data_IF_748309005148
#
_entry.id   IF_748309005148
#
_cell.length_a   1.000
_cell.length_b   1.000
_cell.length_c   1.000
_cell.angle_alpha   90.00
_cell.angle_beta   90.00
_cell.angle_gamma   90.00
#
_symmetry.space_group_name_H-M   'P 1'
#
loop_
_entity.id
_entity.type
_entity.pdbx_description
1 polymer ?
#
# COMPACT_ATOMS: atom_id res chain seq x y z
N UNK A 1 -5.41 39.36 11.37
CA UNK A 1 -4.65 38.28 11.81
C UNK A 1 -4.45 38.36 13.03
N UNK A 2 -4.90 36.79 13.25
CA UNK A 2 -4.84 36.53 14.99
C UNK A 2 -3.82 35.62 15.03
N UNK A 3 -3.27 35.17 16.61
CA UNK A 3 -2.25 34.72 16.94
C UNK A 3 -3.01 33.84 18.14
N UNK A 4 -2.64 32.05 17.75
CA UNK A 4 -2.93 31.27 19.23
C UNK A 4 -1.85 30.55 19.53
N UNK A 5 -1.43 30.23 20.54
CA UNK A 5 -0.35 29.77 20.87
C UNK A 5 -0.65 28.56 21.64
N UNK A 6 -0.56 27.41 20.93
CA UNK A 6 -0.97 25.61 21.83
C UNK A 6 0.60 25.08 22.07
N UNK A 7 0.73 24.10 23.10
CA UNK A 7 1.88 23.37 23.53
C UNK A 7 3.31 23.95 22.89
N UNK A 8 3.21 23.16 21.58
CA UNK A 8 4.71 23.83 20.95
C UNK A 8 5.19 23.74 20.12
N UNK A 9 3.56 24.51 19.55
CA UNK A 9 3.12 25.32 17.95
C UNK A 9 2.41 26.39 18.32
N UNK A 10 2.62 27.57 17.45
CA UNK A 10 2.29 28.71 17.60
C UNK A 10 1.13 28.96 15.94
N UNK A 11 -0.19 29.01 16.04
CA UNK A 11 -0.91 28.79 14.91
C UNK A 11 -1.25 30.85 14.41
N UNK A 12 -0.95 30.61 13.61
CA UNK A 12 -1.30 32.35 12.66
C UNK A 12 -2.13 31.99 11.79
N UNK A 13 -3.42 32.88 12.22
CA UNK A 13 -4.47 32.76 11.35
C UNK A 13 -4.45 33.95 10.87
N UNK A 14 -4.06 33.65 9.51
CA UNK A 14 -4.20 34.97 8.18
C UNK A 14 -5.91 35.37 8.06
N UNK A 15 -6.52 34.44 7.83
CA UNK A 15 -8.41 34.40 7.48
C UNK A 15 -8.72 33.56 8.50
N UNK A 16 -10.11 33.78 8.53
CA UNK A 16 -11.07 33.00 9.04
C UNK A 16 -11.78 31.02 8.26
N UNK A 17 -11.24 31.51 7.53
CA UNK A 17 -11.81 30.46 6.83
C UNK A 17 -10.95 29.23 7.25
N UNK A 18 -11.59 27.49 7.26
CA UNK A 18 -11.29 26.69 7.37
C UNK A 18 -9.99 25.99 6.96
N UNK A 19 -8.84 25.27 7.50
CA UNK A 19 -8.15 24.80 6.72
C UNK A 19 -8.37 23.68 5.77
N UNK A 20 -8.21 24.41 4.79
CA UNK A 20 -9.12 22.80 3.89
C UNK A 20 -7.86 21.52 3.35
N UNK A 21 -6.77 22.87 2.73
CA UNK A 21 -5.96 22.22 2.16
C UNK A 21 -4.42 21.96 2.82
N UNK A 22 -3.43 21.71 2.62
CA UNK A 22 -1.79 21.27 3.15
C UNK A 22 -1.32 21.42 2.14
N UNK A 23 -0.30 22.03 2.01
CA UNK A 23 1.10 21.53 0.81
C UNK A 23 2.10 20.99 1.50
N UNK A 24 2.47 19.89 0.76
CA UNK A 24 3.38 19.32 1.61
C UNK A 24 4.74 19.46 1.36
N UNK A 25 4.72 20.01 -0.05
CA UNK A 25 6.56 20.27 -0.47
C UNK A 25 7.01 21.19 0.76
N UNK A 26 6.38 22.34 0.36
CA UNK A 26 6.10 23.67 1.17
C UNK A 26 6.28 23.34 3.32
N UNK A 27 5.42 22.44 3.38
CA UNK A 27 5.48 22.35 4.81
C UNK A 27 6.92 21.41 5.11
N UNK A 28 7.39 20.45 4.00
CA UNK A 28 8.29 19.47 4.23
C UNK A 28 10.33 20.68 4.37
N UNK A 29 9.43 22.07 3.46
CA UNK A 29 10.75 22.61 2.81
C UNK A 29 10.86 24.03 3.93
N UNK A 30 10.15 24.18 4.81
CA UNK A 30 9.66 25.19 5.72
C UNK A 30 9.94 24.58 7.16
N UNK A 31 10.04 25.31 8.18
CA UNK A 31 9.72 25.11 9.61
C UNK A 31 8.40 25.72 10.10
N UNK A 32 7.40 25.90 9.01
CA UNK A 32 6.01 26.33 9.45
C UNK A 32 4.98 25.52 8.12
N UNK A 33 4.25 24.82 8.45
CA UNK A 33 3.07 24.48 7.79
C UNK A 33 2.26 25.64 7.50
N UNK A 34 1.82 25.75 6.06
CA UNK A 34 1.21 26.34 5.40
C UNK A 34 -0.42 25.74 5.09
N UNK A 35 -1.20 26.37 5.51
CA UNK A 35 -2.47 25.59 5.04
C UNK A 35 -3.35 26.57 4.76
N UNK A 36 -4.19 25.64 3.65
CA UNK A 36 -5.07 26.81 2.45
C UNK A 36 -6.52 26.69 2.52
N UNK A 37 -7.37 27.67 2.20
CA UNK A 37 -9.45 27.54 2.39
C UNK A 37 -9.10 26.70 1.10
N UNK A 38 -10.56 26.33 0.96
CA UNK A 38 -10.99 25.19 -0.63
C UNK A 38 -10.97 26.24 -1.55
N UNK A 39 -10.65 27.52 -1.21
CA UNK A 39 -10.14 28.27 -2.49
C UNK A 39 -9.25 28.57 -2.90
N UNK A 40 -8.18 27.68 -2.14
CA UNK A 40 -6.29 27.55 -2.08
C UNK A 40 -5.63 29.20 -1.62
N UNK A 41 -6.76 29.83 -0.71
CA UNK A 41 -5.85 31.24 -0.46
C UNK A 41 -5.36 30.95 0.88
N UNK A 42 -4.41 31.40 1.21
CA UNK A 42 -3.70 30.93 2.91
C UNK A 42 -4.93 31.90 3.70
N UNK A 43 -4.87 30.19 4.83
CA UNK A 43 -5.84 30.73 5.76
C UNK A 43 -5.34 30.70 7.19
N UNK A 44 -3.98 29.67 7.00
CA UNK A 44 -3.43 29.86 8.52
C UNK A 44 -1.69 28.57 8.20
N UNK A 45 -1.16 29.07 9.14
CA UNK A 45 0.18 28.94 9.39
C UNK A 45 0.35 28.16 10.51
N UNK A 46 1.24 27.54 10.82
CA UNK A 46 1.48 26.30 11.87
C UNK A 46 2.71 26.76 12.05
N UNK A 47 3.81 26.99 13.37
CA UNK A 47 5.24 27.39 13.56
C UNK A 47 5.57 26.83 14.46
N UNK A 48 6.57 25.81 14.57
CA UNK A 48 7.33 25.32 15.38
C UNK A 48 7.65 26.14 16.68
N UNK A 49 7.96 25.90 17.95
CA UNK A 49 8.30 27.15 18.69
C UNK A 49 10.00 27.17 18.83
N UNK A 50 10.34 26.18 18.65
CA UNK A 50 12.35 25.65 18.64
C UNK A 50 12.33 26.54 17.40
N UNK A 51 11.82 26.90 15.94
CA UNK A 51 12.08 27.78 15.26
C UNK A 51 12.26 29.31 15.65
N UNK A 52 11.85 29.99 17.15
CA UNK A 52 12.49 31.20 17.30
C UNK A 52 13.45 31.11 18.16
N UNK A 53 13.76 29.85 18.24
CA UNK A 53 15.46 29.75 18.84
C UNK A 53 16.58 30.09 18.45
N UNK A 54 16.29 30.09 17.17
CA UNK A 54 18.02 30.12 16.06
C UNK A 54 17.33 31.56 14.97
N UNK A 55 18.70 32.04 15.09
CA UNK A 55 18.72 33.10 13.43
C UNK A 55 18.43 32.48 12.50
N UNK A 56 17.22 32.20 11.80
CA UNK A 56 16.94 31.37 10.52
C UNK A 56 16.37 32.33 9.55
N UNK A 57 16.48 31.96 7.55
CA UNK A 57 16.48 32.97 7.21
C UNK A 57 14.55 33.45 7.18
N UNK A 58 14.47 34.34 6.46
CA UNK A 58 13.25 34.52 5.89
C UNK A 58 12.90 33.46 4.87
N UNK A 59 11.89 33.01 5.23
CA UNK A 59 10.73 32.14 4.75
C UNK A 59 9.56 32.83 4.03
N UNK A 60 9.18 32.68 2.19
CA UNK A 60 8.19 33.25 1.53
C UNK A 60 7.16 31.97 1.43
N UNK A 61 5.97 32.17 2.28
CA UNK A 61 4.73 31.82 1.71
C UNK A 61 3.72 32.12 1.03
N UNK A 62 3.73 31.34 -0.01
CA UNK A 62 2.78 31.78 -1.29
C UNK A 62 1.61 32.11 -0.57
N UNK A 63 0.75 33.15 -0.47
CA UNK A 63 -0.63 33.34 -0.61
C UNK A 63 -1.49 32.53 -1.16
N UNK A 64 -1.58 32.20 -2.05
CA UNK A 64 -2.15 30.79 -3.12
C UNK A 64 -1.38 29.49 -2.77
N UNK A 65 -2.36 28.59 -2.59
CA UNK A 65 -1.87 27.21 -3.17
C UNK A 65 -1.03 27.17 -4.33
N UNK A 66 0.39 26.89 -4.14
CA UNK A 66 1.04 26.40 -5.59
C UNK A 66 0.64 25.12 -6.05
N UNK A 67 0.32 25.34 -7.67
CA UNK A 67 -0.22 24.17 -8.52
C UNK A 67 0.16 22.81 -8.06
N UNK A 68 -0.52 22.45 -7.99
CA UNK A 68 -0.18 21.26 -7.57
C UNK A 68 -0.74 19.62 -8.15
N UNK A 69 -0.45 18.57 -8.76
CA UNK A 69 -1.04 17.52 -9.77
C UNK A 69 -1.95 17.01 -8.70
N UNK A 70 -1.93 16.55 -7.24
CA UNK A 70 -2.98 15.46 -6.65
C UNK A 70 -3.32 16.28 -5.37
N UNK A 71 -4.74 15.48 -4.76
CA UNK A 71 -5.04 15.64 -3.53
C UNK A 71 -5.22 14.44 -3.05
N UNK A 72 -4.36 14.21 -1.89
CA UNK A 72 -5.09 13.33 -1.16
C UNK A 72 -6.13 13.82 0.47
N UNK A 73 -6.81 12.75 0.34
CA UNK A 73 -7.77 12.72 1.34
C UNK A 73 -7.59 11.33 2.40
N UNK A 74 -7.20 11.43 3.55
CA UNK A 74 -7.23 10.15 4.88
C UNK A 74 -8.66 10.03 5.45
N UNK A 75 -8.92 9.29 5.77
CA UNK A 75 -10.35 8.84 5.93
C UNK A 75 -11.31 9.25 5.29
N UNK A 76 -12.42 9.97 5.80
CA UNK A 76 -13.84 10.51 5.41
C UNK A 76 -13.64 11.34 3.84
N UNK A 77 -14.05 11.50 3.18
CA UNK A 77 -14.26 12.90 2.20
C UNK A 77 -14.24 13.84 2.34
N UNK A 78 -15.24 14.07 3.56
CA UNK A 78 -14.94 15.38 4.31
C UNK A 78 -13.93 15.37 5.09
N UNK A 79 -13.08 14.55 5.43
CA UNK A 79 -11.72 15.29 6.22
C UNK A 79 -11.05 16.21 5.36
N UNK A 80 -10.56 17.08 6.73
CA UNK A 80 -10.01 18.32 6.21
C UNK A 80 -9.04 18.30 7.12
N UNK A 81 -7.87 18.92 6.95
CA UNK A 81 -7.06 19.38 5.81
C UNK A 81 -6.93 18.07 4.76
N UNK A 82 -6.99 18.56 3.52
CA UNK A 82 -6.16 17.73 2.55
C UNK A 82 -5.00 17.63 2.06
N UNK A 83 -4.25 16.78 1.38
CA UNK A 83 -2.50 16.95 1.44
C UNK A 83 -2.72 16.98 -0.06
N UNK A 84 -1.99 18.15 -0.73
CA UNK A 84 -1.69 18.00 -2.39
C UNK A 84 0.20 18.40 -2.34
N UNK A 85 0.06 17.44 -3.41
CA UNK A 85 1.24 17.13 -3.77
C UNK A 85 1.52 16.85 -4.99
N UNK A 86 2.62 17.05 -5.71
CA UNK A 86 3.18 16.73 -7.20
C UNK A 86 3.47 15.35 -7.74
N UNK A 87 3.64 14.39 -6.66
CA UNK A 87 4.05 13.31 -7.21
C UNK A 87 3.53 12.09 -5.68
N UNK A 88 2.92 10.87 -6.29
CA UNK A 88 2.38 10.07 -5.48
C UNK A 88 3.22 8.89 -5.16
N UNK A 89 4.75 9.21 -5.40
CA UNK A 89 6.40 8.62 -5.30
C UNK A 89 6.67 8.19 -3.95
N UNK A 90 6.29 9.13 -2.78
CA UNK A 90 6.76 9.45 -1.85
C UNK A 90 5.76 8.99 -0.49
N UNK A 91 4.69 8.29 -0.41
CA UNK A 91 3.87 7.52 -0.10
C UNK A 91 4.17 7.64 1.73
N UNK A 92 4.39 7.19 2.14
CA UNK A 92 5.55 6.87 3.39
C UNK A 92 5.62 8.12 4.04
N UNK A 93 6.19 9.23 3.28
CA UNK A 93 6.47 10.63 4.00
C UNK A 93 4.81 11.26 3.62
N UNK A 94 4.08 10.87 3.08
CA UNK A 94 2.55 11.01 2.68
C UNK A 94 1.87 10.53 4.08
N UNK A 95 1.93 9.41 3.96
CA UNK A 95 1.42 8.68 5.34
C UNK A 95 1.92 8.92 6.84
N UNK A 96 2.94 9.28 6.62
CA UNK A 96 3.82 9.63 7.95
C UNK A 96 2.87 11.18 8.53
N UNK A 97 2.51 12.19 7.81
CA UNK A 97 2.53 13.15 7.88
C UNK A 97 1.36 13.83 8.86
N UNK A 98 0.58 11.96 9.13
CA UNK A 98 -0.05 13.02 10.41
C UNK A 98 -1.94 12.53 10.13
N UNK A 99 -2.12 11.61 9.47
CA UNK A 99 -3.79 11.20 9.49
C UNK A 99 -3.29 9.86 10.18
N UNK A 100 -3.93 10.34 11.42
CA UNK A 100 -4.26 8.58 12.29
C UNK A 100 -5.22 8.06 12.04
N UNK A 101 -5.65 7.93 10.61
CA UNK A 101 -6.21 7.03 9.43
C UNK A 101 -5.25 6.43 8.64
N UNK A 102 -4.85 5.27 8.51
CA UNK A 102 -4.38 4.75 8.05
C UNK A 102 -4.84 3.89 6.92
N UNK A 103 -6.05 3.59 7.45
CA UNK A 103 -7.09 2.37 6.33
C UNK A 103 -7.97 3.25 5.57
N UNK A 104 -7.91 4.83 5.46
CA UNK A 104 -8.36 5.04 4.26
C UNK A 104 -7.64 5.85 3.39
N UNK A 105 -8.14 5.86 1.87
CA UNK A 105 -7.30 6.96 1.62
C UNK A 105 -8.16 7.21 -0.29
N UNK A 106 -8.32 8.62 -0.44
CA UNK A 106 -8.90 8.35 -1.40
C UNK A 106 -7.49 10.08 -1.87
N UNK A 107 -7.19 9.47 -3.35
CA UNK A 107 -6.64 10.36 -4.48
C UNK A 107 -7.46 11.15 -5.65
N UNK A 108 -7.53 12.31 -5.63
CA UNK A 108 -8.14 12.93 -6.94
C UNK A 108 -7.33 13.73 -7.58
N UNK A 109 -7.32 14.04 -8.55
CA UNK A 109 -6.51 15.54 -9.63
C UNK A 109 -6.53 16.88 -8.88
N UNK A 110 -5.63 17.50 -8.38
CA UNK A 110 -5.83 18.62 -8.03
C UNK A 110 -7.03 19.43 -9.07
N UNK A 111 -6.83 19.52 -9.86
CA UNK A 111 -7.52 19.87 -11.16
C UNK A 111 -9.15 19.40 -11.77
N UNK A 112 -9.25 18.65 -10.94
CA UNK A 112 -10.67 17.75 -10.91
C UNK A 112 -11.32 16.72 -12.17
N UNK A 113 -9.86 16.44 -13.00
CA UNK A 113 -10.03 16.22 -13.90
C UNK A 113 -9.97 14.41 -13.95
N UNK A 114 -9.75 13.78 -15.12
CA UNK A 114 -9.86 12.24 -14.64
C UNK A 114 -7.74 11.41 -14.73
N UNK A 115 -7.78 10.56 -13.57
CA UNK A 115 -6.55 10.23 -13.62
C UNK A 115 -6.47 9.31 -14.59
N UNK A 116 -5.84 8.98 -15.50
CA UNK A 116 -5.89 8.01 -16.34
C UNK A 116 -5.29 6.52 -16.32
N UNK A 117 -5.78 5.85 -17.31
CA UNK A 117 -5.72 4.25 -16.86
C UNK A 117 -4.07 3.83 -16.34
N UNK A 118 -3.02 4.48 -17.14
CA UNK A 118 -1.64 4.53 -16.88
C UNK A 118 -1.13 4.63 -14.79
N UNK A 119 -1.56 6.19 -15.07
CA UNK A 119 -1.13 6.94 -13.75
C UNK A 119 -2.31 5.53 -12.76
N UNK A 120 -3.31 5.58 -13.16
CA UNK A 120 -3.83 4.79 -12.08
C UNK A 120 -3.20 3.41 -10.75
N UNK A 121 -2.85 3.10 -12.41
CA UNK A 121 -1.90 1.75 -12.23
C UNK A 121 -0.54 1.74 -11.57
N UNK A 122 0.23 3.13 -11.95
CA UNK A 122 1.53 3.57 -11.31
C UNK A 122 1.10 3.91 -9.93
N UNK A 123 -0.19 4.52 -9.77
CA UNK A 123 -0.44 4.74 -8.23
C UNK A 123 -0.47 3.64 -7.29
N UNK A 124 -0.89 3.08 -7.69
CA UNK A 124 -1.32 1.35 -7.30
C UNK A 124 -0.11 0.92 -6.78
N UNK A 125 0.91 0.60 -7.82
CA UNK A 125 1.87 0.18 -7.93
C UNK A 125 2.88 0.73 -7.01
N UNK A 126 2.96 1.59 -6.87
CA UNK A 126 3.67 2.54 -6.11
C UNK A 126 2.96 2.61 -4.55
N UNK A 127 2.30 2.51 -4.37
CA UNK A 127 1.36 2.58 -3.05
C UNK A 127 1.89 0.86 -2.29
N UNK A 128 1.49 -0.22 -3.11
CA UNK A 128 1.63 -1.77 -2.76
C UNK A 128 2.80 -1.89 -2.59
N UNK A 129 4.04 -0.74 -3.53
CA UNK A 129 5.51 -1.43 -3.07
C UNK A 129 5.93 -0.76 -1.89
N UNK A 130 5.04 0.40 -1.50
CA UNK A 130 5.75 0.93 -0.13
C UNK A 130 4.88 0.44 0.81
N UNK A 131 3.61 -0.59 0.87
CA UNK A 131 2.89 -0.71 1.22
C UNK A 131 3.82 -2.26 2.09
N UNK A 132 4.71 -2.89 1.00
CA UNK A 132 5.48 -4.32 1.20
C UNK A 132 6.66 -3.97 1.86
N UNK A 133 7.36 -2.88 0.72
CA UNK A 133 8.49 -2.57 1.61
C UNK A 133 8.92 -1.96 2.68
N UNK A 134 7.95 -1.10 3.53
CA UNK A 134 7.65 0.00 4.52
C UNK A 134 7.70 -1.19 5.80
N UNK A 135 7.02 -2.66 5.73
CA UNK A 135 6.23 -3.39 6.44
C UNK A 135 5.39 -3.41 7.10
N UNK A 136 4.04 -2.16 6.51
CA UNK A 136 2.55 -1.96 6.89
C UNK A 136 2.16 -3.28 7.14
N UNK A 137 2.33 -4.00 5.99
CA UNK A 137 1.36 -5.63 5.89
C UNK A 137 1.43 -5.92 7.17
N UNK A 138 2.45 -5.94 8.21
CA UNK A 138 2.60 -6.74 9.43
C UNK A 138 1.60 -5.54 10.17
N UNK A 139 1.98 -4.27 10.57
CA UNK A 139 1.13 -3.44 11.15
C UNK A 139 -0.26 -3.57 11.02
N UNK A 140 -0.60 -3.97 9.85
CA UNK A 140 -1.89 -4.15 9.71
C UNK A 140 -2.32 -5.59 9.65
N UNK A 141 -1.66 -6.57 10.27
CA UNK A 141 -2.32 -7.81 10.14
C UNK A 141 -2.33 -8.72 9.27
N UNK A 142 -1.91 -8.66 8.32
CA UNK A 142 -1.72 -8.99 6.84
C UNK A 142 -3.26 -8.49 6.09
N UNK A 143 -3.82 -7.60 6.22
CA UNK A 143 -5.28 -6.96 5.78
C UNK A 143 -4.82 -6.75 4.60
N UNK A 144 -5.82 -7.28 3.30
CA UNK A 144 -6.04 -6.67 2.53
C UNK A 144 -6.23 -4.96 2.22
N UNK A 145 -5.51 -4.63 0.85
CA UNK A 145 -6.05 -3.50 0.84
C UNK A 145 -7.04 -2.99 -0.72
N UNK A 146 -8.15 -2.76 -0.96
CA UNK A 146 -8.98 -2.82 -1.76
C UNK A 146 -8.68 -1.60 -2.27
N UNK A 147 -8.58 -1.55 -4.01
CA UNK A 147 -8.94 -0.14 -4.28
C UNK A 147 -9.54 -0.45 -5.65
N UNK A 148 -10.57 1.14 -5.65
CA UNK A 148 -11.30 0.94 -6.69
C UNK A 148 -11.17 2.80 -7.23
N UNK A 149 -11.48 2.60 -8.69
CA UNK A 149 -11.41 4.26 -9.67
C UNK A 149 -12.88 4.35 -9.74
N UNK A 150 -13.58 5.55 -9.45
CA UNK A 150 -14.58 5.93 -9.14
C UNK A 150 -14.74 7.48 -9.30
N UNK A 151 -15.66 8.26 -10.00
CA UNK A 151 -16.09 9.26 -10.38
C UNK A 151 -15.06 10.30 -10.02
N UNK A 152 -14.22 9.77 -10.74
CA UNK A 152 -12.87 10.31 -11.02
C UNK A 152 -11.93 10.58 -9.63
N UNK A 153 -12.27 9.32 -8.69
CA UNK A 153 -10.86 9.68 -7.69
C UNK A 153 -10.83 7.69 -7.71
N UNK A 154 -9.77 8.10 -6.79
CA UNK A 154 -8.89 6.64 -6.62
C UNK A 154 -9.36 6.59 -5.02
N UNK A 155 -9.99 5.36 -4.81
CA UNK A 155 -10.20 5.18 -3.43
C UNK A 155 -9.43 3.67 -2.51
N UNK A 156 -8.82 3.71 -2.14
CA UNK A 156 -8.54 3.30 -1.18
C UNK A 156 -8.42 2.87 -0.06
N UNK A 157 -8.97 1.37 0.70
CA UNK A 157 -9.09 0.61 1.96
C UNK A 157 -9.15 -0.12 2.62
N UNK A 158 -8.53 -0.58 3.68
CA UNK A 158 -8.33 -1.68 4.70
C UNK A 158 -9.16 -2.99 4.19
N UNK A 159 -9.18 -3.56 3.95
CA UNK A 159 -10.87 -5.16 4.06
C UNK A 159 -10.48 -5.74 5.63
N UNK A 160 -11.23 -6.31 5.98
CA UNK A 160 -11.52 -6.64 6.75
C UNK A 160 -11.04 -7.96 6.38
N UNK A 161 -10.74 -8.67 5.15
CA UNK A 161 -10.19 -10.12 5.14
C UNK A 161 -8.35 -9.93 4.87
N UNK A 162 -7.59 -11.04 5.76
CA UNK A 162 -6.57 -11.35 5.76
C UNK A 162 -6.19 -12.54 4.75
N UNK A 163 -4.48 -12.37 4.91
CA UNK A 163 -4.09 -13.24 4.30
C UNK A 163 -3.12 -14.13 5.36
N UNK A 164 -3.03 -13.67 6.45
CA UNK A 164 -2.33 -14.37 7.83
C UNK A 164 -2.40 -15.70 8.02
N UNK A 165 -1.66 -16.58 8.02
CA UNK A 165 -1.42 -18.20 8.88
C UNK A 165 0.04 -18.18 9.53
N UNK A 166 -0.56 -19.02 10.22
CA UNK A 166 0.08 -19.57 11.76
C UNK A 166 0.85 -21.10 11.15
N UNK A 167 0.61 -21.70 9.89
CA UNK A 167 0.90 -22.91 9.61
C UNK A 167 1.35 -23.22 8.32
N UNK A 168 1.82 -24.30 8.25
CA UNK A 168 2.07 -24.79 6.69
C UNK A 168 0.77 -24.98 5.61
N UNK A 169 -0.22 -25.43 6.39
CA UNK A 169 -1.67 -26.44 6.39
C UNK A 169 -2.70 -24.51 6.28
N UNK A 170 -2.23 -24.04 6.90
CA UNK A 170 -3.27 -22.89 6.98
C UNK A 170 -2.56 -22.04 5.48
N UNK A 171 -1.23 -21.84 5.36
CA UNK A 171 -0.68 -21.34 3.98
C UNK A 171 -0.95 -21.88 3.24
N UNK A 172 -0.82 -23.03 2.82
CA UNK A 172 -1.26 -23.99 1.84
C UNK A 172 -3.02 -23.54 1.65
N UNK A 173 -3.75 -23.54 1.98
CA UNK A 173 -5.34 -22.82 2.28
C UNK A 173 -4.92 -22.10 1.82
N UNK A 174 -4.88 -20.36 2.38
CA UNK A 174 -4.87 -19.32 2.08
C UNK A 174 -4.19 -19.08 0.35
N UNK A 175 -3.32 -19.51 -0.05
CA UNK A 175 -2.47 -19.45 -0.98
C UNK A 175 -3.26 -20.18 -1.97
N UNK A 176 -3.81 -21.20 -2.15
CA UNK A 176 -4.81 -22.07 -3.18
C UNK A 176 -6.07 -21.17 -3.08
N UNK A 177 -6.44 -20.51 -2.12
CA UNK A 177 -8.13 -19.58 -2.21
C UNK A 177 -7.27 -18.84 -3.45
N UNK A 178 -6.37 -18.14 -2.63
CA UNK A 178 -5.87 -16.58 -3.45
C UNK A 178 -5.10 -17.26 -5.25
N UNK A 179 -5.08 -18.52 -5.03
CA UNK A 179 -4.38 -19.14 -6.57
C UNK A 179 -5.83 -18.93 -7.84
N UNK A 180 -6.59 -19.40 -6.92
CA UNK A 180 -8.71 -19.80 -7.74
C UNK A 180 -8.72 -18.48 -7.93
N UNK A 181 -8.69 -17.29 -7.03
CA UNK A 181 -9.19 -15.80 -7.66
C UNK A 181 -8.49 -15.65 -9.02
N UNK A 182 -7.26 -16.23 -8.83
CA UNK A 182 -6.06 -16.13 -10.08
C UNK A 182 -6.38 -16.45 -11.25
N UNK A 183 -7.63 -16.75 -11.17
CA UNK A 183 -7.65 -17.85 -12.10
C UNK A 183 -6.92 -19.27 -12.59
N UNK A 184 -6.04 -19.88 -11.65
CA UNK A 184 -5.56 -21.11 -11.47
C UNK A 184 -6.76 -22.19 -11.11
N UNK A 185 -6.70 -23.29 -11.38
CA UNK A 185 -7.57 -24.31 -11.44
C UNK A 185 -6.18 -25.01 -10.15
N UNK A 186 -6.24 -25.21 -9.03
CA UNK A 186 -5.50 -26.21 -8.14
C UNK A 186 -6.07 -27.56 -8.53
N UNK A 187 -4.78 -28.06 -9.01
CA UNK A 187 -5.21 -29.70 -9.32
C UNK A 187 -4.44 -30.61 -7.89
N UNK A 188 -4.02 -30.38 -7.33
CA UNK A 188 -2.73 -31.21 -6.16
C UNK A 188 -2.29 -30.45 -5.21
N UNK A 189 -2.49 -30.62 -3.75
CA UNK A 189 -1.23 -30.26 -3.09
C UNK A 189 -0.66 -31.76 -2.65
N UNK A 190 1.02 -31.26 -1.99
CA UNK A 190 0.97 -32.29 -1.21
C UNK A 190 2.52 -32.05 -0.29
N UNK A 191 1.80 -32.17 0.44
CA UNK A 191 3.42 -31.77 2.08
C UNK A 191 4.03 -33.05 2.26
N UNK A 192 5.43 -32.22 3.04
CA UNK A 192 6.74 -33.36 2.69
C UNK A 192 7.35 -31.95 4.02
N UNK A 193 7.21 -32.25 5.57
CA UNK A 193 7.96 -31.25 6.52
C UNK A 193 7.41 -29.90 6.01
N UNK A 194 8.40 -28.65 6.19
CA UNK A 194 8.39 -27.59 6.47
C UNK A 194 7.89 -27.36 4.87
N UNK A 195 7.49 -28.22 3.73
CA UNK A 195 7.36 -27.68 2.36
C UNK A 195 5.93 -28.14 1.92
N UNK A 196 5.55 -27.51 1.69
CA UNK A 196 3.87 -27.91 0.84
C UNK A 196 3.94 -27.48 -0.95
N UNK A 197 3.72 -28.35 -1.75
CA UNK A 197 4.00 -28.18 -2.85
C UNK A 197 2.43 -28.56 -4.00
N UNK A 198 2.09 -27.09 -4.17
CA UNK A 198 1.06 -27.01 -4.70
C UNK A 198 0.97 -26.85 -6.51
N UNK A 199 0.25 -28.43 -6.72
CA UNK A 199 0.44 -28.38 -8.36
C UNK A 199 -0.89 -27.19 -9.16
N UNK A 200 -0.69 -26.53 -9.97
CA UNK A 200 -1.94 -25.49 -10.81
C UNK A 200 -1.85 -25.35 -11.97
N UNK A 201 -2.82 -25.18 -12.44
CA UNK A 201 -2.78 -24.85 -14.09
C UNK A 201 -3.36 -23.54 -14.41
N UNK A 202 -3.33 -22.93 -14.92
CA UNK A 202 -3.61 -21.77 -16.13
C UNK A 202 -3.21 -21.16 -17.30
N UNK A 203 -4.80 -20.96 -18.31
CA UNK A 203 -4.52 -20.90 -19.42
C UNK A 203 -4.27 -22.46 -20.35
N UNK A 204 -4.04 -23.51 -19.57
CA UNK A 204 -3.40 -25.09 -19.98
C UNK A 204 -1.78 -25.05 -19.62
N UNK A 205 -1.63 -24.08 -19.03
CA UNK A 205 -0.15 -24.12 -18.55
C UNK A 205 0.25 -24.76 -17.31
N UNK A 206 0.61 -25.67 -16.95
CA UNK A 206 1.18 -26.50 -15.60
C UNK A 206 1.87 -25.57 -14.81
N UNK A 207 2.13 -25.20 -13.95
CA UNK A 207 3.18 -23.92 -13.05
C UNK A 207 2.74 -25.49 -11.47
N UNK A 208 3.94 -24.99 -10.76
CA UNK A 208 3.87 -25.55 -9.85
C UNK A 208 4.75 -24.62 -8.86
N UNK A 209 4.11 -24.65 -7.63
CA UNK A 209 4.41 -23.64 -6.22
C UNK A 209 4.94 -24.35 -5.10
N UNK A 210 6.18 -24.31 -4.53
CA UNK A 210 6.63 -24.68 -3.43
C UNK A 210 6.83 -22.99 -2.45
N UNK A 211 5.57 -24.08 -1.67
CA UNK A 211 5.63 -22.95 0.07
C UNK A 211 6.00 -23.78 1.05
N UNK A 212 7.05 -22.74 1.37
CA UNK A 212 7.96 -22.67 2.56
C UNK A 212 7.82 -22.16 3.38
N UNK A 213 7.77 -22.50 4.50
CA UNK A 213 7.21 -22.37 6.29
C UNK A 213 8.35 -23.06 7.05
N UNK A 214 9.33 -22.20 7.42
CA UNK A 214 9.71 -22.87 8.50
C UNK A 214 8.99 -23.01 9.86
N UNK A 215 9.28 -23.97 10.55
CA UNK A 215 9.15 -24.40 12.03
C UNK A 215 10.27 -23.26 12.73
N UNK A 216 9.53 -22.07 13.35
CA UNK A 216 10.66 -21.28 14.09
C UNK A 216 10.93 -21.71 15.29
N UNK A 217 10.27 -23.04 15.85
CA UNK A 217 10.16 -23.31 17.48
C UNK A 217 11.43 -24.56 17.27
N UNK A 218 11.78 -25.11 16.41
CA UNK A 218 13.33 -25.41 15.79
C UNK A 218 14.03 -24.22 15.70
N UNK A 219 15.52 -24.37 16.42
CA UNK A 219 16.59 -23.61 16.14
C UNK A 219 17.42 -23.52 14.65
N UNK A 220 16.62 -24.58 13.99
CA UNK A 220 17.11 -23.47 12.37
C UNK A 220 16.06 -22.64 11.96
N UNK A 221 16.74 -21.46 11.56
CA UNK A 221 15.76 -19.85 11.62
C UNK A 221 15.77 -20.07 9.74
N UNK A 222 16.28 -21.05 8.82
CA UNK A 222 16.27 -21.08 8.14
C UNK A 222 16.44 -22.29 6.95
N UNK A 223 15.44 -22.57 5.66
CA UNK A 223 15.93 -23.86 5.20
C UNK A 223 17.28 -23.93 4.49
N UNK A 224 18.31 -24.65 4.85
CA UNK A 224 19.20 -24.99 4.02
C UNK A 224 19.05 -25.14 2.80
N UNK A 225 20.56 -25.10 1.65
CA UNK A 225 20.23 -25.61 0.34
C UNK A 225 19.96 -27.26 -0.21
N UNK A 226 20.55 -27.65 0.69
CA UNK A 226 20.52 -29.09 0.71
C UNK A 226 19.16 -29.52 0.67
N UNK A 227 18.09 -29.21 2.23
CA UNK A 227 16.64 -29.40 2.19
C UNK A 227 15.97 -28.93 1.02
N UNK A 228 16.34 -27.64 0.38
CA UNK A 228 15.58 -27.00 -0.74
C UNK A 228 16.14 -28.34 -1.62
N UNK A 229 17.25 -28.09 -2.34
CA UNK A 229 17.93 -29.60 -3.19
C UNK A 229 16.45 -30.65 -3.20
N UNK A 230 16.53 -31.46 -2.02
CA UNK A 230 15.56 -32.71 -1.59
C UNK A 230 14.60 -32.72 -1.95
N UNK A 231 13.90 -31.67 -1.75
CA UNK A 231 12.20 -31.93 -2.45
C UNK A 231 11.94 -31.02 -3.96
N UNK A 232 13.03 -30.55 -3.96
CA UNK A 232 13.32 -29.76 -5.74
C UNK A 232 13.50 -30.81 -6.75
N UNK A 233 14.46 -31.53 -6.35
CA UNK A 233 14.59 -32.85 -7.01
C UNK A 233 13.52 -33.71 -8.04
N UNK A 234 12.47 -33.65 -7.36
CA UNK A 234 11.43 -34.41 -7.89
C UNK A 234 10.47 -33.10 -8.53
N UNK A 235 11.09 -31.77 -8.72
CA UNK A 235 10.21 -31.28 -9.50
C UNK A 235 10.98 -30.69 -10.97
N UNK A 236 10.66 -30.94 -11.94
CA UNK A 236 11.12 -31.03 -13.23
C UNK A 236 11.33 -29.62 -13.60
N UNK A 237 10.24 -28.87 -13.59
CA UNK A 237 10.08 -27.43 -14.37
C UNK A 237 8.82 -26.44 -13.95
N UNK A 238 8.98 -25.30 -14.43
CA UNK A 238 7.68 -24.37 -14.18
C UNK A 238 7.71 -24.48 -12.67
N UNK A 239 8.70 -24.37 -11.57
CA UNK A 239 8.59 -23.89 -10.24
C UNK A 239 8.87 -22.19 -9.99
N UNK A 240 8.23 -21.88 -9.27
CA UNK A 240 7.95 -20.87 -8.50
C UNK A 240 8.12 -21.15 -6.88
N UNK A 241 8.87 -20.41 -5.93
CA UNK A 241 9.46 -20.82 -4.28
C UNK A 241 8.15 -19.18 -4.11
N UNK A 242 7.48 -19.99 -3.00
CA UNK A 242 6.55 -18.84 -2.13
C UNK A 242 7.02 -18.78 -0.51
N UNK A 243 7.59 -18.25 -0.06
CA UNK A 243 7.53 -17.15 1.48
C UNK A 243 7.33 -17.17 2.31
N UNK A 244 6.96 -17.45 3.64
CA UNK A 244 6.73 -16.43 3.96
C UNK A 244 7.32 -15.07 4.63
N UNK A 245 8.60 -15.28 4.77
CA UNK A 245 9.49 -14.09 4.71
C UNK A 245 10.68 -14.30 4.28
N UNK A 246 11.70 -13.42 3.74
CA UNK A 246 12.79 -13.01 2.98
C UNK A 246 13.96 -14.26 3.61
N UNK A 247 13.90 -14.41 4.74
CA UNK A 247 14.95 -15.23 5.55
C UNK A 247 14.84 -16.31 5.28
N UNK A 248 13.10 -17.03 5.36
CA UNK A 248 12.96 -18.41 5.18
C UNK A 248 14.00 -19.52 4.34
N UNK A 249 14.90 -19.08 3.89
CA UNK A 249 15.47 -19.19 3.08
C UNK A 249 16.91 -18.95 3.29
N UNK A 250 17.82 -20.16 3.50
CA UNK A 250 19.41 -20.00 3.88
C UNK A 250 19.55 -18.80 2.87
N UNK A 251 20.97 -17.78 2.64
CA UNK A 251 21.68 -16.95 1.06
C UNK A 251 22.42 -18.46 0.63
N UNK A 252 22.57 -19.15 0.99
CA UNK A 252 23.08 -20.41 0.04
C UNK A 252 21.70 -21.24 -0.61
N UNK A 253 21.10 -21.13 -0.51
CA UNK A 253 19.47 -22.05 -0.98
C UNK A 253 18.55 -20.83 -1.93
N UNK A 254 18.81 -19.45 -1.38
CA UNK A 254 18.19 -18.13 -2.49
C UNK A 254 19.01 -17.94 -3.88
N UNK A 255 20.60 -17.95 -3.23
CA UNK A 255 21.34 -18.43 -4.32
C UNK A 255 21.17 -19.24 -5.48
N UNK A 256 21.20 -20.66 -5.22
CA UNK A 256 20.91 -22.30 -5.94
C UNK A 256 19.51 -21.71 -6.78
N UNK A 257 18.31 -21.28 -5.87
CA UNK A 257 17.36 -21.07 -6.51
C UNK A 257 17.75 -20.04 -7.85
N UNK A 258 18.42 -19.25 -7.84
CA UNK A 258 18.11 -18.20 -8.61
C UNK A 258 19.44 -18.34 -10.14
N UNK A 259 19.83 -19.41 -9.79
CA UNK A 259 21.02 -20.30 -10.57
C UNK A 259 20.14 -21.00 -11.19
N UNK A 260 18.95 -21.92 -10.89
CA UNK A 260 18.12 -22.42 -11.24
C UNK A 260 17.09 -21.88 -12.00
N UNK A 261 16.86 -20.82 -12.38
CA UNK A 261 15.97 -19.85 -13.08
C UNK A 261 15.25 -20.35 -12.30
N UNK A 262 14.77 -20.47 -10.96
CA UNK A 262 13.47 -20.56 -10.40
C UNK A 262 12.95 -19.41 -9.56
N UNK A 263 11.83 -18.55 -10.12
CA UNK A 263 11.38 -17.64 -9.36
C UNK A 263 10.95 -17.89 -8.16
N UNK A 264 11.52 -16.81 -6.91
CA UNK A 264 10.95 -17.02 -5.67
C UNK A 264 10.28 -15.48 -5.24
N UNK A 265 9.51 -15.51 -4.59
CA UNK A 265 9.00 -14.64 -4.08
C UNK A 265 8.68 -14.65 -2.41
N UNK A 266 8.16 -13.76 -2.00
CA UNK A 266 7.40 -14.06 -0.40
C UNK A 266 5.81 -14.02 -0.62
N UNK A 267 4.99 -13.90 0.20
CA UNK A 267 3.38 -14.14 0.14
C UNK A 267 3.58 -12.70 -0.25
N UNK A 268 4.04 -11.74 0.45
CA UNK A 268 3.36 -10.26 0.80
C UNK A 268 4.01 -10.08 -1.22
N UNK A 269 4.63 -10.33 -1.97
CA UNK A 269 4.80 -10.01 -3.07
C UNK A 269 3.73 -10.50 -4.23
N UNK A 270 3.82 -12.03 -3.58
CA UNK A 270 2.74 -12.73 -4.24
C UNK A 270 1.29 -11.73 -4.41
N UNK A 271 1.35 -11.51 -3.34
CA UNK A 271 -0.59 -11.19 -2.97
C UNK A 271 -0.25 -9.04 -3.62
N UNK A 272 0.83 -9.06 -3.65
CA UNK A 272 0.28 -7.82 -4.51
C UNK A 272 0.25 -7.75 -5.89
N UNK A 273 0.47 -9.19 -6.40
CA UNK A 273 0.02 -9.46 -8.07
C UNK A 273 -1.45 -9.49 -8.06
N UNK A 274 -1.70 -10.10 -6.79
CA UNK A 274 -3.56 -10.70 -6.34
C UNK A 274 -3.98 -9.41 -6.42
N UNK A 275 -3.68 -8.13 -5.86
CA UNK A 275 -4.40 -7.06 -5.18
C UNK A 275 -4.45 -5.88 -6.45
N UNK A 276 -3.42 -6.16 -7.24
CA UNK A 276 -2.86 -5.18 -8.35
C UNK A 276 -4.36 -5.74 -9.25
N UNK A 277 -4.25 -6.94 -9.68
CA UNK A 277 -5.29 -7.80 -10.75
C UNK A 277 -6.76 -7.64 -10.26
N UNK A 278 -7.06 -6.97 -9.01
CA UNK A 278 -8.34 -7.32 -8.14
C UNK A 278 -8.95 -5.95 -8.53
N UNK A 279 -7.90 -4.97 -8.52
CA UNK A 279 -8.05 -3.49 -8.27
C UNK A 279 -8.78 -3.08 -9.77
N UNK A 280 -7.89 -3.73 -11.00
CA UNK A 280 -8.38 -3.54 -12.26
C UNK A 280 -9.61 -4.29 -12.51
N UNK A 281 -10.17 -4.78 -11.83
CA UNK A 281 -11.77 -5.69 -11.85
C UNK A 281 -12.53 -5.03 -11.45
N UNK A 282 -12.27 -4.33 -10.30
CA UNK A 282 -13.10 -3.21 -9.23
C UNK A 282 -13.71 -2.37 -9.92
N UNK A 283 -12.26 -1.55 -10.42
CA UNK A 283 -12.59 -0.73 -11.78
C UNK A 283 -13.66 -1.14 -12.98
N UNK A 284 -13.35 -2.13 -13.47
CA UNK A 284 -14.15 -2.46 -14.37
C UNK A 284 -15.84 -2.46 -13.74
N UNK A 285 -15.79 -3.46 -12.78
CA UNK A 285 -17.72 -3.26 -12.19
C UNK A 285 -17.47 -2.32 -11.39
N UNK A 286 -16.71 -0.98 -11.28
CA UNK A 286 -17.78 0.02 -10.87
C UNK A 286 -17.85 0.87 -12.45
N UNK A 287 -17.34 0.60 -13.09
CA UNK A 287 -17.86 1.40 -14.33
C UNK A 287 -18.80 0.61 -14.83
N UNK A 288 -19.35 -0.66 -14.62
CA UNK A 288 -20.77 -1.39 -15.21
C UNK A 288 -21.57 -1.27 -14.25
N UNK A 289 -21.61 -1.25 -13.11
CA UNK A 289 -22.44 -0.90 -11.72
C UNK A 289 -22.12 0.32 -11.07
N UNK A 290 -22.84 1.41 -11.18
CA UNK A 290 -21.80 2.28 -10.80
C UNK A 290 -22.74 3.04 -9.36
N UNK A 291 -24.12 2.24 -9.63
CA UNK A 291 -25.08 2.23 -8.30
C UNK A 291 -24.87 1.21 -6.94
N UNK A 292 -24.17 0.47 -7.90
CA UNK A 292 -23.67 -0.70 -6.46
C UNK A 292 -22.24 -0.43 -5.70
N UNK A 293 -21.37 0.89 -6.70
CA UNK A 293 -20.10 1.75 -6.33
C UNK A 293 -20.38 2.53 -5.52
N UNK A 294 -22.01 3.41 -5.80
CA UNK A 294 -22.24 4.43 -4.97
C UNK A 294 -22.06 4.27 -3.33
N UNK A 295 -22.70 2.75 -3.59
CA UNK A 295 -23.64 2.76 -2.01
C UNK A 295 -22.50 2.06 -1.32
N UNK A 296 -21.45 1.18 -2.23
CA UNK A 296 -20.32 1.10 -1.71
C UNK A 296 -18.98 2.11 -0.99
N UNK A 297 -18.89 2.98 -1.56
CA UNK A 297 -18.30 4.14 -1.02
C UNK A 297 -18.68 4.77 -0.40
N UNK A 298 -19.94 5.21 0.21
CA UNK A 298 -20.67 5.62 0.69
C UNK A 298 -21.06 5.02 2.44
N UNK A 299 -21.13 3.69 2.10
CA UNK A 299 -21.03 2.65 3.22
C UNK A 299 -19.52 3.00 3.88
N UNK A 300 -18.38 2.52 3.20
CA UNK A 300 -17.03 2.86 3.80
C UNK A 300 -16.43 4.74 4.24
N UNK A 301 -16.22 5.51 3.09
CA UNK A 301 -16.14 6.41 3.23
C UNK A 301 -16.81 8.02 4.16
N UNK A 302 -17.91 7.17 3.77
CA UNK A 302 -19.23 8.23 4.45
C UNK A 302 -19.73 9.46 3.30
N UNK A 303 -20.94 9.47 3.00
CA UNK A 303 -21.30 10.50 2.42
C UNK A 303 -21.64 11.34 3.03
#
# INVERSE_FOLDING_TARGET
MRLKKEDSILKIFIREDFPYFVDKFLNDTLPAAAYYSKDGELCQIHVSKHFFENEEPEYFIPDRLPARKYVFTFGKESTTPKICVDSHKDFNSIMLSGFEFNEMMIIERADGGEIEYYDRYRIREDFLSEWVENGWFTDFGRSIVESVYFKKKLYFYVSSESYDFSSIEEFEEVFSKYLERMDYKVVKSARKGKFSVVDATKNGKKEKFLLVKPDYEDDSDSISKEELESVTKRIRKNLRIIMDYEDDLSEDAMKWAREQGIEVKTIDEFMKEFMLREWEENDRIAAEDPEFWEDVIRDIFGG
#
